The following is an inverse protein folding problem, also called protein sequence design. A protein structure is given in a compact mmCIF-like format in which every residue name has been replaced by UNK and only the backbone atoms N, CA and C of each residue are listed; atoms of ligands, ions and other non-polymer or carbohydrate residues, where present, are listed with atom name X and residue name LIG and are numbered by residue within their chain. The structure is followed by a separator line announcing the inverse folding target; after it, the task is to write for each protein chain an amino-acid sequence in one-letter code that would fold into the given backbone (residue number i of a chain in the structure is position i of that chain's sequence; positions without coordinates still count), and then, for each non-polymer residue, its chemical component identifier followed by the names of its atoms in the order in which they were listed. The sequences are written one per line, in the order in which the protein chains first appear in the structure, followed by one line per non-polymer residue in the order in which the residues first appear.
data_IF_065354959273
#
_entry.id   IF_065354959273
#
_cell.length_a   1.000
_cell.length_b   1.000
_cell.length_c   1.000
_cell.angle_alpha   90.00
_cell.angle_beta   90.00
_cell.angle_gamma   90.00
#
_symmetry.space_group_name_H-M   'P 1'
#
loop_
_entity.id
_entity.type
_entity.pdbx_description
1 polymer ?
#
# COMPACT_ATOMS: atom_id res chain seq x y z
N UNK A 1 19.60 -3.02 26.81
CA UNK A 1 17.82 -3.05 26.79
C UNK A 1 18.18 -4.55 26.10
N UNK A 2 17.29 -5.42 26.48
CA UNK A 2 17.05 -7.41 26.04
C UNK A 2 15.63 -6.56 25.28
N UNK A 3 15.95 -7.07 23.40
CA UNK A 3 15.21 -6.82 22.92
C UNK A 3 14.38 -8.34 23.20
N UNK A 4 12.90 -8.11 23.16
CA UNK A 4 12.25 -9.66 23.64
C UNK A 4 12.02 -10.31 22.44
N UNK A 5 12.78 -11.63 22.66
CA UNK A 5 12.72 -12.48 21.84
C UNK A 5 11.63 -12.87 21.02
N UNK A 6 10.40 -12.98 21.83
CA UNK A 6 8.86 -13.09 21.22
C UNK A 6 8.81 -12.00 19.82
N UNK A 7 9.13 -10.53 20.23
CA UNK A 7 8.95 -9.81 19.12
C UNK A 7 9.67 -10.17 17.83
N UNK A 8 10.69 -10.14 17.86
CA UNK A 8 11.62 -11.05 16.96
C UNK A 8 11.40 -12.23 16.14
N UNK A 9 10.45 -12.74 16.94
CA UNK A 9 10.05 -14.62 16.27
C UNK A 9 8.65 -13.92 15.34
N UNK A 10 7.92 -12.56 16.20
CA UNK A 10 6.54 -12.26 15.61
C UNK A 10 6.87 -11.53 14.25
N UNK A 11 7.98 -10.91 14.32
CA UNK A 11 8.36 -10.39 13.12
C UNK A 11 8.78 -10.99 11.52
N UNK A 12 9.72 -12.07 12.12
CA UNK A 12 10.07 -13.16 11.54
C UNK A 12 8.95 -14.00 10.79
N UNK A 13 7.97 -14.15 11.62
CA UNK A 13 6.37 -14.96 11.15
C UNK A 13 5.88 -14.02 10.04
N UNK A 14 5.82 -12.90 10.85
CA UNK A 14 5.21 -12.02 9.97
C UNK A 14 5.67 -11.70 8.43
N UNK A 15 6.96 -11.55 8.48
CA UNK A 15 7.84 -11.78 6.97
C UNK A 15 7.80 -13.17 6.25
N UNK A 16 7.63 -14.50 7.26
CA UNK A 16 7.69 -15.01 6.21
C UNK A 16 6.12 -15.67 5.60
N UNK A 17 5.07 -14.69 6.53
CA UNK A 17 3.68 -15.47 5.76
C UNK A 17 3.78 -14.40 4.72
N UNK A 18 3.98 -13.14 4.59
CA UNK A 18 3.59 -11.73 3.49
C UNK A 18 4.77 -12.50 2.55
N UNK A 19 5.87 -12.86 2.60
CA UNK A 19 6.50 -13.69 1.60
C UNK A 19 5.74 -14.87 0.54
N UNK A 20 4.87 -15.84 1.53
CA UNK A 20 3.85 -17.12 1.25
C UNK A 20 2.68 -15.76 0.15
N UNK A 21 2.73 -15.10 0.68
CA UNK A 21 0.98 -14.59 0.34
C UNK A 21 1.63 -13.71 -1.15
N UNK A 22 3.08 -13.47 -1.20
CA UNK A 22 3.16 -13.20 -2.47
C UNK A 22 3.57 -14.30 -3.58
N UNK A 23 3.85 -15.53 -2.85
CA UNK A 23 4.51 -16.59 -4.14
C UNK A 23 2.93 -17.31 -4.23
N UNK A 24 1.79 -16.72 -4.21
CA UNK A 24 0.47 -17.17 -3.99
C UNK A 24 0.20 -17.45 -5.45
N UNK A 25 -0.09 -18.28 -6.29
CA UNK A 25 -0.52 -18.36 -7.35
C UNK A 25 -1.54 -17.03 -8.01
N UNK A 26 -1.50 -16.97 -9.14
CA UNK A 26 -2.66 -16.14 -9.78
C UNK A 26 -2.95 -16.25 -11.07
N UNK A 27 -4.31 -16.04 -11.38
CA UNK A 27 -4.47 -16.29 -13.03
C UNK A 27 -5.39 -15.59 -13.10
N UNK A 28 -5.30 -14.98 -14.46
CA UNK A 28 -5.51 -13.96 -15.44
C UNK A 28 -6.01 -14.79 -16.44
N UNK A 29 -7.00 -14.44 -16.87
CA UNK A 29 -7.78 -14.88 -18.25
C UNK A 29 -8.50 -13.43 -19.07
N UNK A 30 -7.52 -13.40 -20.75
CA UNK A 30 -7.66 -12.41 -21.07
C UNK A 30 -8.50 -13.08 -22.67
N UNK A 31 -9.62 -12.76 -23.04
CA UNK A 31 -10.58 -12.48 -24.34
C UNK A 31 -10.39 -10.99 -24.97
N UNK A 32 -9.89 -11.26 -26.28
CA UNK A 32 -9.96 -10.66 -27.25
C UNK A 32 -10.71 -10.66 -28.26
N UNK A 33 -11.74 -10.01 -28.05
CA UNK A 33 -12.83 -9.52 -28.80
C UNK A 33 -12.29 -9.18 -30.53
N UNK A 34 -13.24 -9.40 -31.29
CA UNK A 34 -12.68 -9.39 -33.10
C UNK A 34 -12.93 -7.45 -33.53
N UNK A 35 -13.61 -6.62 -32.23
CA UNK A 35 -13.56 -5.57 -32.45
C UNK A 35 -12.26 -4.36 -31.42
N UNK A 36 -12.13 -5.41 -30.47
CA UNK A 36 -10.74 -4.48 -29.75
C UNK A 36 -9.66 -4.22 -30.34
N UNK A 37 -9.38 -2.57 -29.92
CA UNK A 37 -8.55 -1.86 -30.07
C UNK A 37 -7.63 -2.41 -29.92
N UNK A 38 -6.46 -1.61 -31.19
CA UNK A 38 -4.85 -2.04 -31.20
C UNK A 38 -4.65 -1.52 -29.41
N UNK A 39 -4.76 -0.20 -28.93
CA UNK A 39 -4.65 0.41 -27.88
C UNK A 39 -4.75 -0.43 -26.94
N UNK A 40 -5.81 -1.16 -25.83
CA UNK A 40 -6.52 -1.79 -25.57
C UNK A 40 -5.41 -3.18 -25.43
N UNK A 41 -5.45 -3.97 -26.73
CA UNK A 41 -4.47 -5.15 -26.75
C UNK A 41 -3.31 -4.69 -26.63
N UNK A 42 -2.61 -3.33 -26.57
CA UNK A 42 -1.26 -3.46 -26.51
C UNK A 42 -0.95 -2.99 -25.01
N UNK A 43 -1.94 -2.20 -24.62
CA UNK A 43 -1.61 -1.82 -23.37
C UNK A 43 -1.95 -3.06 -22.04
N UNK A 44 -2.54 -3.48 -22.37
CA UNK A 44 -2.72 -4.87 -21.79
C UNK A 44 -1.22 -5.79 -22.24
N UNK A 45 -1.31 -6.36 -22.93
CA UNK A 45 -0.04 -7.45 -23.52
C UNK A 45 1.55 -6.74 -22.23
N UNK A 46 1.47 -5.07 -22.51
CA UNK A 46 2.29 -4.40 -21.78
C UNK A 46 2.53 -4.55 -20.29
N UNK A 47 1.40 -4.14 -19.61
CA UNK A 47 1.20 -4.49 -18.82
C UNK A 47 1.10 -5.37 -17.61
N UNK A 48 0.37 -6.80 -18.59
CA UNK A 48 -0.05 -8.10 -17.41
C UNK A 48 1.59 -8.82 -17.93
N UNK A 49 2.65 -8.75 -17.66
CA UNK A 49 3.74 -9.20 -17.92
C UNK A 49 4.12 -9.70 -16.40
N UNK A 50 4.02 -11.05 -16.01
CA UNK A 50 4.22 -11.53 -15.03
C UNK A 50 5.89 -11.35 -14.54
N UNK A 51 5.89 -10.95 -13.77
CA UNK A 51 7.36 -10.67 -12.84
C UNK A 51 7.86 -11.71 -11.65
N UNK A 52 7.30 -12.70 -11.54
CA UNK A 52 7.00 -13.98 -10.85
C UNK A 52 7.10 -15.22 -11.29
N UNK A 53 7.27 -16.92 -10.94
CA UNK A 53 6.90 -17.61 -11.53
C UNK A 53 5.64 -17.87 -11.56
N UNK A 54 4.87 -17.58 -10.10
CA UNK A 54 3.80 -17.62 -9.54
C UNK A 54 2.36 -17.28 -10.60
N UNK A 55 2.44 -15.97 -11.63
CA UNK A 55 1.92 -15.19 -12.09
C UNK A 55 1.31 -15.95 -13.76
N UNK A 56 -0.02 -16.46 -14.14
CA UNK A 56 0.21 -17.24 -15.58
C UNK A 56 -1.20 -16.05 -16.21
N UNK A 57 -1.19 -15.68 -17.11
CA UNK A 57 -1.73 -14.92 -18.16
C UNK A 57 -2.32 -15.90 -18.79
N UNK A 58 -3.61 -15.79 -19.00
CA UNK A 58 -4.12 -16.92 -20.84
C UNK A 58 -4.36 -15.72 -21.54
N UNK A 59 -4.68 -15.97 -22.71
CA UNK A 59 -5.23 -15.24 -23.91
C UNK A 59 -5.80 -15.73 -24.55
N UNK A 60 -7.22 -15.35 -24.94
CA UNK A 60 -7.62 -16.32 -25.82
C UNK A 60 -8.83 -15.29 -26.96
N UNK A 61 -9.09 -15.78 -27.77
CA UNK A 61 -10.27 -15.13 -28.34
C UNK A 61 -11.48 -15.42 -28.11
N UNK A 62 -12.28 -13.75 -28.49
CA UNK A 62 -13.70 -14.27 -28.55
C UNK A 62 -14.57 -14.92 -30.42
N UNK A 63 -13.85 -16.13 -29.71
CA UNK A 63 -14.55 -17.01 -31.06
C UNK A 63 -16.14 -17.62 -30.49
N UNK A 64 -16.94 -17.68 -32.00
CA UNK A 64 -18.71 -18.16 -32.00
C UNK A 64 -18.95 -19.33 -30.68
N UNK A 65 -17.68 -20.00 -30.19
CA UNK A 65 -17.63 -21.23 -28.88
C UNK A 65 -18.33 -20.69 -27.80
N UNK A 66 -18.59 -21.48 -27.23
CA UNK A 66 -19.27 -21.37 -25.68
C UNK A 66 -17.86 -20.68 -24.31
N UNK A 67 -17.64 -20.28 -24.12
CA UNK A 67 -16.73 -19.71 -23.49
C UNK A 67 -16.67 -20.67 -21.74
N UNK A 68 -15.80 -21.14 -21.95
CA UNK A 68 -15.49 -21.64 -20.16
C UNK A 68 -14.49 -21.30 -20.18
N UNK A 69 -13.63 -20.57 -18.91
CA UNK A 69 -12.78 -20.23 -18.61
C UNK A 69 -12.86 -21.16 -17.72
N UNK A 70 -11.37 -21.36 -16.92
CA UNK A 70 -11.00 -22.60 -16.09
C UNK A 70 -11.33 -22.37 -14.70
N UNK A 71 -11.70 -22.68 -13.99
CA UNK A 71 -11.88 -23.05 -12.99
C UNK A 71 -11.24 -22.21 -11.57
N UNK A 72 -9.38 -22.51 -12.25
CA UNK A 72 -8.39 -21.48 -11.38
C UNK A 72 -8.27 -19.98 -11.12
N UNK A 73 -9.19 -19.31 -12.68
CA UNK A 73 -9.09 -18.02 -13.06
C UNK A 73 -9.58 -17.02 -12.22
N UNK A 74 -8.82 -15.89 -11.46
CA UNK A 74 -9.14 -15.05 -10.91
C UNK A 74 -9.61 -14.02 -10.94
N UNK A 75 -9.29 -13.56 -11.81
CA UNK A 75 -9.99 -12.39 -13.14
C UNK A 75 -9.74 -12.89 -14.29
N UNK A 76 -10.79 -12.40 -15.02
CA UNK A 76 -11.36 -12.52 -16.37
C UNK A 76 -11.44 -10.62 -16.97
N UNK A 77 -10.16 -10.94 -18.25
CA UNK A 77 -10.34 -9.58 -18.74
C UNK A 77 -11.18 -9.67 -20.47
N UNK A 78 -11.93 -8.36 -20.81
CA UNK A 78 -12.63 -8.73 -21.92
C UNK A 78 -12.17 -7.63 -22.85
N UNK A 79 -11.82 -7.22 -23.94
CA UNK A 79 -10.68 -6.05 -24.36
C UNK A 79 -12.11 -6.15 -25.44
N UNK A 80 -13.11 -5.27 -25.55
CA UNK A 80 -13.87 -4.76 -27.08
C UNK A 80 -14.39 -3.19 -26.97
N UNK A 81 -14.43 -3.54 -27.99
CA UNK A 81 -15.36 -1.91 -28.55
C UNK A 81 -16.59 -2.02 -28.98
N UNK A 82 -17.06 -2.84 -28.70
CA UNK A 82 -18.99 -3.15 -28.54
C UNK A 82 -19.32 -4.02 -29.38
N UNK A 83 -19.03 -4.96 -29.93
CA UNK A 83 -19.37 -6.51 -30.88
C UNK A 83 -20.85 -6.93 -30.18
N UNK A 84 -21.09 -7.00 -31.36
CA UNK A 84 -22.70 -7.93 -30.68
C UNK A 84 -22.54 -9.10 -30.19
N UNK A 85 -22.01 -9.70 -30.22
CA UNK A 85 -21.15 -11.13 -28.87
C UNK A 85 -20.74 -10.54 -27.47
N UNK A 86 -20.33 -9.01 -27.39
CA UNK A 86 -19.77 -8.80 -26.13
C UNK A 86 -20.73 -9.33 -25.27
N UNK A 87 -21.76 -9.00 -25.09
CA UNK A 87 -22.92 -8.98 -23.92
C UNK A 87 -23.06 -10.34 -23.49
N UNK A 88 -23.47 -11.41 -24.58
CA UNK A 88 -23.95 -12.81 -24.16
C UNK A 88 -22.45 -13.44 -23.61
N UNK A 89 -21.23 -13.07 -24.13
CA UNK A 89 -19.98 -13.32 -23.85
C UNK A 89 -20.08 -13.28 -22.38
N UNK A 90 -19.92 -12.20 -21.46
CA UNK A 90 -19.59 -11.89 -20.69
C UNK A 90 -20.48 -12.74 -19.66
N UNK A 91 -21.77 -12.19 -19.71
CA UNK A 91 -22.68 -13.18 -19.05
C UNK A 91 -22.47 -14.68 -18.71
N UNK A 92 -22.01 -15.66 -19.92
CA UNK A 92 -21.34 -16.84 -19.87
C UNK A 92 -20.05 -16.57 -18.90
N UNK A 93 -19.21 -16.36 -19.41
CA UNK A 93 -17.70 -15.93 -18.20
C UNK A 93 -18.39 -15.34 -16.87
N UNK A 94 -19.38 -14.66 -16.22
CA UNK A 94 -19.43 -14.07 -15.06
C UNK A 94 -20.46 -15.58 -14.66
N UNK A 95 -21.40 -16.12 -15.51
CA UNK A 95 -21.93 -17.26 -15.17
C UNK A 95 -20.89 -18.30 -14.76
N UNK A 96 -19.97 -18.28 -15.16
CA UNK A 96 -18.56 -19.15 -14.65
C UNK A 96 -18.29 -19.15 -13.64
N UNK A 97 -18.56 -17.83 -12.96
CA UNK A 97 -17.97 -18.00 -11.35
C UNK A 97 -16.48 -16.90 -10.80
N UNK A 98 -16.01 -16.46 -11.99
CA UNK A 98 -15.25 -15.24 -11.85
C UNK A 98 -15.79 -13.44 -12.31
N UNK A 99 -14.55 -13.47 -11.18
CA UNK A 99 -15.02 -11.34 -12.31
C UNK A 99 -14.19 -11.41 -12.92
N UNK A 100 -15.15 -10.35 -13.66
CA UNK A 100 -15.03 -9.73 -14.96
C UNK A 100 -15.13 -8.30 -15.15
N UNK A 101 -13.81 -8.01 -16.05
CA UNK A 101 -13.52 -6.67 -16.55
C UNK A 101 -13.91 -6.88 -18.15
N UNK A 102 -14.66 -5.75 -18.60
CA UNK A 102 -14.80 -5.10 -20.07
C UNK A 102 -13.82 -3.63 -19.45
N UNK A 103 -12.97 -3.97 -20.62
CA UNK A 103 -12.11 -3.23 -21.32
C UNK A 103 -12.56 -2.71 -22.71
N UNK A 104 -12.96 -1.10 -22.52
CA UNK A 104 -13.47 -0.51 -23.91
C UNK A 104 -12.71 1.38 -23.58
N UNK A 105 -12.68 1.49 -25.25
CA UNK A 105 -12.93 3.10 -25.09
C UNK A 105 -13.26 4.04 -24.59
N UNK A 106 -14.70 3.48 -24.36
CA UNK A 106 -15.72 4.29 -24.43
C UNK A 106 -16.52 3.47 -23.62
N UNK A 107 -17.38 4.08 -22.74
CA UNK A 107 -18.45 3.30 -21.76
C UNK A 107 -19.45 3.05 -22.71
N UNK A 108 -20.14 4.11 -23.77
CA UNK A 108 -21.08 3.77 -24.48
C UNK A 108 -21.04 2.50 -25.44
N UNK A 109 -19.58 1.80 -25.76
CA UNK A 109 -19.20 0.47 -26.19
C UNK A 109 -19.65 -0.61 -25.48
N UNK A 110 -20.17 -0.29 -24.38
CA UNK A 110 -20.81 -1.48 -23.21
C UNK A 110 -22.21 -1.11 -22.78
N UNK A 111 -23.19 -0.59 -23.22
CA UNK A 111 -24.15 0.04 -22.48
C UNK A 111 -25.14 -0.98 -21.64
N UNK A 112 -24.97 -2.58 -21.61
CA UNK A 112 -25.17 -3.03 -20.82
C UNK A 112 -24.89 -3.06 -19.52
N UNK A 113 -23.33 -2.58 -19.34
CA UNK A 113 -23.36 -2.13 -18.01
C UNK A 113 -23.21 -1.36 -17.50
N UNK A 114 -24.71 -0.90 -16.75
CA UNK A 114 -24.86 0.09 -16.29
C UNK A 114 -23.89 0.92 -15.06
N UNK A 115 -23.79 -0.56 -14.05
CA UNK A 115 -22.79 -0.14 -12.37
C UNK A 115 -22.04 -1.18 -12.20
N UNK A 116 -21.24 -1.36 -11.87
CA UNK A 116 -19.94 -1.98 -11.24
C UNK A 116 -20.55 -2.89 -9.97
N UNK A 117 -21.13 -3.88 -10.64
CA UNK A 117 -21.29 -5.07 -9.33
C UNK A 117 -20.20 -5.89 -8.87
N UNK A 118 -19.87 -6.36 -7.94
CA UNK A 118 -18.79 -7.44 -7.11
C UNK A 118 -18.09 -8.25 -8.44
N UNK A 119 -19.04 -8.99 -9.45
CA UNK A 119 -18.64 -9.60 -10.52
C UNK A 119 -18.20 -9.10 -11.68
N UNK A 120 -18.85 -7.91 -11.99
CA UNK A 120 -18.60 -7.06 -13.82
C UNK A 120 -18.38 -5.72 -13.23
N UNK A 121 -17.45 -5.39 -14.23
CA UNK A 121 -17.30 -4.01 -14.16
C UNK A 121 -16.97 -3.59 -15.21
N UNK A 122 -16.77 -2.27 -15.94
CA UNK A 122 -16.49 -1.98 -16.63
C UNK A 122 -14.87 -0.68 -16.54
N UNK A 123 -14.37 -0.63 -17.25
CA UNK A 123 -12.99 0.46 -17.39
C UNK A 123 -12.91 1.19 -18.55
N UNK A 124 -13.27 2.01 -19.03
CA UNK A 124 -13.52 2.71 -20.19
C UNK A 124 -12.31 3.77 -20.07
N UNK A 125 -11.71 4.01 -21.23
CA UNK A 125 -10.41 4.69 -20.79
C UNK A 125 -9.76 4.89 -22.17
N UNK A 126 -9.38 6.08 -22.68
CA UNK A 126 -7.99 6.08 -23.94
C UNK A 126 -6.87 6.77 -23.44
N UNK A 127 -6.81 6.63 -22.14
CA UNK A 127 -5.32 6.87 -21.84
C UNK A 127 -5.36 5.65 -20.80
N UNK A 128 -3.61 5.05 -21.51
CA UNK A 128 -2.97 4.42 -20.68
C UNK A 128 -3.17 4.27 -19.18
N UNK A 129 -2.59 5.30 -18.57
CA UNK A 129 -2.16 5.17 -17.25
C UNK A 129 -3.72 5.36 -16.58
N UNK A 130 -4.53 6.12 -17.02
CA UNK A 130 -6.24 5.89 -15.83
C UNK A 130 -6.53 4.23 -16.54
N UNK A 131 -6.40 4.16 -17.64
CA UNK A 131 -6.80 2.43 -17.79
C UNK A 131 -6.39 1.74 -16.48
N UNK A 132 -5.22 1.76 -16.96
CA UNK A 132 -4.19 0.67 -15.56
C UNK A 132 -4.65 1.13 -13.97
N UNK A 133 -4.20 2.37 -13.94
CA UNK A 133 -4.56 2.38 -12.34
C UNK A 133 -6.26 2.40 -12.08
N UNK A 134 -7.16 2.32 -12.78
CA UNK A 134 -8.79 2.05 -12.62
C UNK A 134 -8.75 0.37 -12.72
N UNK A 135 -7.96 -0.39 -13.40
CA UNK A 135 -8.23 -1.39 -13.51
C UNK A 135 -7.46 -1.85 -12.20
N UNK A 136 -6.69 -1.56 -12.09
CA UNK A 136 -5.62 -1.63 -11.05
C UNK A 136 -6.16 -1.65 -9.43
N UNK A 137 -7.29 -0.66 -9.05
CA UNK A 137 -7.93 -0.39 -8.46
C UNK A 137 -9.17 -1.88 -8.47
N UNK A 138 -9.84 -1.85 -9.66
CA UNK A 138 -10.87 -2.46 -9.46
C UNK A 138 -10.60 -4.31 -9.34
N UNK A 139 -9.36 -4.61 -9.96
CA UNK A 139 -9.11 -5.82 -9.80
C UNK A 139 -9.07 -5.66 -8.08
N UNK A 140 -7.85 -4.98 -7.22
CA UNK A 140 -7.67 -5.19 -5.58
C UNK A 140 -9.15 -5.09 -5.17
N UNK A 141 -9.81 -4.60 -5.68
CA UNK A 141 -11.74 -4.34 -4.91
C UNK A 141 -12.32 -5.86 -4.72
N UNK A 142 -11.60 -6.94 -5.39
CA UNK A 142 -12.43 -7.95 -6.04
C UNK A 142 -11.57 -9.38 -5.70
N UNK A 143 -10.14 -9.01 -5.03
CA UNK A 143 -9.04 -10.10 -4.87
C UNK A 143 -8.93 -10.25 -3.19
N UNK A 144 -8.64 -10.82 -2.85
CA UNK A 144 -8.03 -11.31 -1.40
C UNK A 144 -6.36 -11.54 -1.73
N UNK A 145 -6.05 -11.41 -2.78
CA UNK A 145 -4.30 -11.78 -3.36
C UNK A 145 -3.70 -10.48 -3.54
N UNK A 146 -4.30 -9.47 -2.97
CA UNK A 146 -3.46 -8.53 -3.33
C UNK A 146 -2.01 -8.08 -3.62
N UNK A 147 -1.26 -8.44 -2.67
CA UNK A 147 0.25 -9.00 -2.51
C UNK A 147 0.74 -9.24 -3.88
N UNK A 148 -0.41 -10.78 -3.81
CA UNK A 148 0.29 -11.36 -5.17
C UNK A 148 0.24 -11.02 -6.54
N UNK A 149 -0.81 -10.05 -6.36
CA UNK A 149 -0.96 -9.73 -8.06
C UNK A 149 0.17 -8.72 -8.01
N UNK A 150 -0.14 -7.75 -7.11
CA UNK A 150 1.20 -7.07 -7.08
C UNK A 150 2.82 -7.27 -7.51
N UNK A 151 3.13 -8.51 -6.46
CA UNK A 151 3.78 -8.72 -6.94
C UNK A 151 4.39 -8.89 -8.59
N UNK A 152 3.52 -9.74 -9.07
CA UNK A 152 3.14 -10.68 -10.07
C UNK A 152 3.16 -9.01 -11.30
N UNK A 153 2.70 -8.24 -11.75
CA UNK A 153 2.12 -7.43 -12.36
C UNK A 153 2.49 -5.68 -11.85
N UNK A 154 3.32 -5.20 -12.35
CA UNK A 154 4.42 -3.87 -11.97
C UNK A 154 3.32 -2.83 -11.81
N UNK A 155 2.23 -2.49 -12.57
CA UNK A 155 1.46 -1.36 -13.01
C UNK A 155 0.27 -1.67 -11.67
N UNK A 156 0.20 -2.64 -10.76
CA UNK A 156 -0.49 -2.61 -9.21
C UNK A 156 0.00 -2.17 -8.56
N UNK A 157 1.06 -2.38 -8.26
CA UNK A 157 2.28 -2.06 -7.20
C UNK A 157 2.07 -1.34 -6.55
N UNK A 158 1.82 0.16 -7.25
CA UNK A 158 1.54 1.47 -6.28
C UNK A 158 -0.03 1.66 -5.98
N UNK A 159 -1.19 0.82 -6.64
CA UNK A 159 -2.51 0.75 -6.25
C UNK A 159 -2.53 0.02 -4.67
N UNK A 160 -1.33 -1.12 -5.20
CA UNK A 160 -1.62 -2.08 -4.00
C UNK A 160 -0.75 -0.94 -2.33
N UNK A 161 0.56 -0.79 -2.93
CA UNK A 161 1.53 0.19 -1.88
C UNK A 161 0.34 0.94 -0.98
N UNK A 162 -0.58 1.74 -1.43
CA UNK A 162 -1.54 2.97 -1.34
C UNK A 162 -2.36 2.15 -0.69
N UNK A 163 -2.80 0.75 -0.67
CA UNK A 163 -3.74 0.48 0.39
C UNK A 163 -3.39 0.16 1.67
N UNK A 164 -2.14 -0.59 1.45
CA UNK A 164 -1.33 -1.11 2.58
C UNK A 164 -0.93 -0.33 3.38
N UNK A 165 -0.52 1.19 2.96
CA UNK A 165 -0.51 1.88 3.46
C UNK A 165 -1.40 2.82 4.52
N UNK A 166 -2.47 3.15 3.28
CA UNK A 166 -3.35 3.72 4.04
C UNK A 166 -4.17 2.83 5.23
N UNK A 167 -4.22 1.65 5.33
CA UNK A 167 -4.84 0.72 5.89
C UNK A 167 -3.64 0.52 7.21
N UNK A 168 -2.70 0.85 7.23
CA UNK A 168 -1.78 0.25 8.44
C UNK A 168 -2.22 1.99 9.22
N UNK A 169 -1.66 3.67 8.09
CA UNK A 169 -2.45 4.39 8.84
C UNK A 169 -3.34 4.63 9.69
N UNK A 170 -4.63 3.95 9.05
CA UNK A 170 -5.91 3.78 9.46
C UNK A 170 -5.96 3.02 11.05
N UNK A 171 -5.27 1.80 10.86
CA UNK A 171 -5.15 1.12 12.02
C UNK A 171 -4.39 1.94 13.10
N UNK A 172 -3.16 2.60 12.69
CA UNK A 172 -2.07 3.28 13.47
C UNK A 172 -2.47 4.71 14.17
N UNK A 173 -3.81 5.00 13.35
CA UNK A 173 -4.72 6.48 13.28
C UNK A 173 -6.08 5.61 14.61
N UNK A 174 -6.27 4.53 14.95
CA UNK A 174 -7.39 4.13 15.81
C UNK A 174 -6.92 3.89 17.07
N UNK A 175 -5.05 3.11 16.93
CA UNK A 175 -4.72 3.17 18.39
C UNK A 175 -4.05 3.89 18.73
N UNK A 176 -3.54 5.29 18.28
CA UNK A 176 -3.15 6.29 18.51
C UNK A 176 -4.58 7.53 19.29
N UNK A 177 -5.72 6.87 18.91
CA UNK A 177 -6.85 7.44 19.77
C UNK A 177 -7.65 6.71 20.83
N UNK A 178 -7.08 5.48 20.61
CA UNK A 178 -7.79 4.37 21.66
C UNK A 178 -7.27 4.49 23.08
N UNK A 179 -5.89 4.55 23.28
CA UNK A 179 -5.04 4.15 24.27
C UNK A 179 -4.76 5.31 25.09
N UNK A 180 -5.00 5.21 26.52
CA UNK A 180 -4.92 6.02 27.02
C UNK A 180 -3.80 6.14 28.23
N UNK A 181 -3.09 5.10 28.27
CA UNK A 181 -2.37 4.44 28.80
C UNK A 181 -0.95 4.83 28.54
N UNK A 182 0.17 5.89 29.00
CA UNK A 182 1.60 6.12 29.03
C UNK A 182 2.39 4.78 28.49
N UNK A 183 2.74 4.25 28.01
CA UNK A 183 3.90 3.20 27.42
C UNK A 183 3.30 1.81 26.58
N UNK A 184 1.90 1.52 26.45
CA UNK A 184 1.59 0.76 26.35
C UNK A 184 1.21 0.17 24.44
N UNK A 185 0.84 1.17 23.64
CA UNK A 185 0.87 1.42 22.46
C UNK A 185 2.17 1.28 21.97
N UNK A 186 3.39 1.52 22.17
CA UNK A 186 4.63 1.38 21.61
C UNK A 186 4.51 -0.10 20.49
N UNK A 187 4.35 -1.32 21.39
CA UNK A 187 5.04 -2.55 20.68
C UNK A 187 3.84 -2.67 19.54
N UNK A 188 2.74 -2.53 19.72
CA UNK A 188 1.48 -2.88 18.79
C UNK A 188 1.83 -2.35 17.65
N UNK A 189 1.90 -0.68 17.73
CA UNK A 189 1.83 0.29 16.74
C UNK A 189 3.06 0.03 15.84
N UNK A 190 4.36 -0.07 16.43
CA UNK A 190 5.51 -0.87 16.08
C UNK A 190 5.58 -2.21 14.64
N UNK A 191 4.77 -2.82 15.78
CA UNK A 191 4.47 -3.99 15.03
C UNK A 191 3.90 -4.02 13.43
N UNK A 192 2.87 -2.97 13.58
CA UNK A 192 1.87 -2.80 12.30
C UNK A 192 2.83 -1.95 11.58
N UNK A 193 4.13 -1.27 11.85
CA UNK A 193 4.85 -0.68 10.65
C UNK A 193 5.67 -1.74 9.98
N UNK A 194 6.15 -2.51 11.11
CA UNK A 194 6.95 -3.35 10.37
C UNK A 194 6.17 -4.29 9.78
N UNK A 195 4.90 -5.04 9.63
CA UNK A 195 3.95 -5.59 9.17
C UNK A 195 4.19 -4.40 7.61
N UNK A 196 3.45 -3.71 7.43
CA UNK A 196 3.26 -2.52 5.91
C UNK A 196 5.17 -2.82 5.98
N UNK A 197 5.94 -2.31 6.42
CA UNK A 197 7.72 -2.45 5.79
C UNK A 197 7.61 -3.52 4.64
N UNK A 198 7.41 -4.76 5.48
CA UNK A 198 7.53 -6.12 4.64
C UNK A 198 6.46 -6.30 3.78
N UNK A 199 5.04 -5.97 3.61
CA UNK A 199 3.89 -6.21 2.61
C UNK A 199 4.51 -5.51 1.58
N UNK A 200 4.81 -3.93 1.85
CA UNK A 200 5.56 -3.16 0.70
C UNK A 200 6.77 -3.36 -0.02
N UNK A 201 8.08 -4.52 0.73
CA UNK A 201 9.09 -4.92 0.13
C UNK A 201 8.13 -6.18 -0.35
N UNK A 202 7.38 -7.10 -0.46
CA UNK A 202 6.86 -8.37 -1.09
C UNK A 202 6.38 -7.82 -2.31
N UNK A 203 5.54 -6.65 -1.83
CA UNK A 203 4.93 -6.21 -3.29
C UNK A 203 5.81 -5.64 -4.37
N UNK A 204 6.77 -4.93 -4.22
CA UNK A 204 8.27 -4.66 -4.95
C UNK A 204 9.06 -5.81 -5.31
N UNK A 205 8.65 -7.29 -5.29
CA UNK A 205 9.88 -8.28 -5.09
C UNK A 205 11.25 -8.19 -4.63
N UNK A 206 11.03 -7.39 -3.53
CA UNK A 206 11.91 -7.12 -2.82
C UNK A 206 12.31 -8.12 -2.03
N UNK A 207 12.73 -9.51 -1.68
CA UNK A 207 12.90 -10.59 -0.76
C UNK A 207 13.11 -10.18 0.98
N UNK A 208 12.95 -10.79 2.13
CA UNK A 208 12.91 -10.23 2.86
C UNK A 208 14.63 -11.13 3.67
N UNK A 209 15.21 -9.96 3.36
CA UNK A 209 16.42 -10.62 3.57
C UNK A 209 17.04 -10.09 4.94
N UNK A 210 18.46 -10.67 5.81
CA UNK A 210 18.40 -10.17 7.08
C UNK A 210 19.09 -8.51 6.99
N UNK A 211 19.69 -8.11 6.12
CA UNK A 211 20.58 -7.18 5.64
C UNK A 211 19.80 -6.03 5.87
N UNK A 212 18.23 -6.21 5.61
CA UNK A 212 17.11 -5.36 6.22
C UNK A 212 16.53 -4.81 7.01
N UNK A 213 17.45 -5.14 7.90
CA UNK A 213 17.28 -5.05 9.52
C UNK A 213 18.02 -3.48 9.70
N UNK A 214 18.33 -2.45 8.90
CA UNK A 214 18.76 -1.34 9.08
C UNK A 214 16.86 -0.29 8.38
N UNK A 215 16.25 -1.16 7.80
CA UNK A 215 14.97 -0.62 7.17
C UNK A 215 13.97 -0.13 8.06
N UNK A 216 13.83 -1.72 9.40
CA UNK A 216 13.08 -1.80 9.80
C UNK A 216 13.57 -0.85 11.07
N UNK A 217 15.01 -0.78 11.28
CA UNK A 217 15.46 -0.11 12.50
C UNK A 217 15.40 1.49 11.91
N UNK A 218 15.19 1.74 10.97
CA UNK A 218 14.79 3.20 10.24
C UNK A 218 13.35 3.45 10.44
N UNK A 219 12.43 2.61 10.26
CA UNK A 219 11.15 2.76 10.88
C UNK A 219 10.83 2.62 11.89
N UNK A 220 11.52 1.83 12.81
CA UNK A 220 11.45 1.70 14.01
C UNK A 220 11.86 3.48 15.09
N UNK A 221 13.02 4.01 14.16
CA UNK A 221 13.70 5.05 14.70
C UNK A 221 13.04 6.34 14.24
N UNK A 222 12.42 6.62 13.13
CA UNK A 222 11.70 7.21 12.20
C UNK A 222 10.46 7.48 13.31
N UNK A 223 9.51 6.28 13.29
CA UNK A 223 8.37 6.30 14.55
C UNK A 223 8.49 6.58 15.80
N UNK A 224 9.45 6.46 16.52
CA UNK A 224 10.04 7.02 17.67
C UNK A 224 9.85 8.36 17.78
N UNK A 225 10.80 9.05 16.86
CA UNK A 225 11.29 10.57 16.30
C UNK A 225 9.94 11.65 16.46
N UNK A 226 9.08 10.59 15.52
CA UNK A 226 7.46 11.09 15.25
C UNK A 226 6.42 11.47 16.77
N UNK A 227 6.74 10.00 17.39
CA UNK A 227 5.85 10.05 18.99
C UNK A 227 6.86 11.15 19.93
N UNK A 228 8.08 11.04 20.09
CA UNK A 228 8.80 12.17 21.17
C UNK A 228 7.81 13.45 20.58
N UNK A 229 7.97 14.39 19.46
CA UNK A 229 7.19 15.23 18.82
C UNK A 229 5.68 15.30 19.36
N UNK A 230 4.96 14.55 19.31
CA UNK A 230 3.46 13.98 19.44
C UNK A 230 3.69 14.18 20.96
N UNK A 231 4.09 13.60 21.48
CA UNK A 231 4.07 13.88 22.97
C UNK A 231 4.53 15.16 23.30
N UNK A 232 5.01 16.29 22.74
CA UNK A 232 5.44 17.27 22.80
C UNK A 232 4.68 18.26 22.67
N UNK A 233 3.21 17.88 21.46
CA UNK A 233 2.46 18.85 20.95
C UNK A 233 1.70 18.59 22.02
N UNK A 234 1.30 17.39 22.41
CA UNK A 234 -0.20 16.93 23.19
C UNK A 234 0.06 17.90 24.56
N UNK A 235 1.22 17.65 24.91
CA UNK A 235 1.54 18.67 26.51
C UNK A 235 0.94 20.53 26.14
N UNK A 236 1.07 20.63 25.30
CA UNK A 236 0.42 21.87 24.59
C UNK A 236 -1.11 21.85 24.45
N UNK A 237 -1.60 21.06 24.47
CA UNK A 237 -3.19 20.99 24.11
C UNK A 237 -3.67 19.76 24.73
N UNK A 238 -4.50 19.96 26.08
CA UNK A 238 -4.21 18.91 27.43
C UNK A 238 -6.01 17.95 26.85
N UNK A 239 -6.84 19.33 26.23
CA UNK A 239 -8.10 19.02 26.12
C UNK A 239 -8.29 18.25 24.42
N UNK A 240 -7.59 18.09 23.65
CA UNK A 240 -7.38 17.17 22.38
C UNK A 240 -6.63 16.46 21.77
N UNK A 241 -6.06 16.26 23.22
CA UNK A 241 -4.34 15.27 22.92
C UNK A 241 -4.95 13.69 21.91
N UNK A 242 -5.91 13.13 22.27
CA UNK A 242 -6.47 11.89 21.39
C UNK A 242 -6.07 12.11 20.14
N UNK A 243 -6.45 13.57 19.97
CA UNK A 243 -7.01 13.59 18.29
C UNK A 243 -5.91 13.92 17.36
N UNK A 244 -5.03 14.59 18.51
CA UNK A 244 -3.38 14.56 18.12
C UNK A 244 -2.63 13.88 17.90
N UNK A 245 -2.95 12.51 19.12
CA UNK A 245 -1.81 11.64 18.32
C UNK A 245 -2.58 10.94 17.41
N UNK A 246 -4.05 11.01 17.71
CA UNK A 246 -4.06 10.12 16.01
C UNK A 246 -4.23 10.37 14.70
N UNK A 247 -4.11 11.78 14.26
CA UNK A 247 -3.65 12.37 13.33
C UNK A 247 -2.26 12.24 13.29
N UNK A 248 -1.46 12.46 14.16
CA UNK A 248 0.17 12.78 13.84
C UNK A 248 0.12 11.05 13.81
N UNK A 249 0.07 10.09 14.33
CA UNK A 249 0.18 8.68 14.07
C UNK A 249 -0.25 7.94 12.69
N UNK A 250 -1.37 8.93 12.24
CA UNK A 250 -1.80 8.18 10.84
C UNK A 250 -1.01 8.84 10.01
N UNK A 251 -0.22 10.40 10.08
CA UNK A 251 0.20 10.93 9.13
C UNK A 251 1.52 10.58 9.08
N UNK A 252 2.22 10.41 10.63
CA UNK A 252 3.57 9.62 10.55
C UNK A 252 3.47 8.31 9.82
N UNK A 253 2.57 7.13 9.90
CA UNK A 253 2.91 6.37 9.10
C UNK A 253 2.39 6.22 8.05
N UNK A 254 1.58 6.97 7.38
CA UNK A 254 1.39 7.45 5.87
C UNK A 254 2.95 7.60 5.24
N UNK A 255 3.63 8.51 5.78
CA UNK A 255 4.85 9.17 5.44
C UNK A 255 6.06 8.96 5.13
N UNK A 256 6.09 7.82 6.28
CA UNK A 256 6.74 6.77 6.23
C UNK A 256 6.58 5.36 4.88
N UNK A 257 5.69 5.08 4.98
CA UNK A 257 4.73 4.30 3.81
C UNK A 257 5.46 4.81 2.37
N UNK A 258 4.56 5.83 2.29
CA UNK A 258 5.14 6.89 1.09
C UNK A 258 7.16 6.91 0.43
N UNK A 259 7.25 7.15 1.58
CA UNK A 259 9.24 7.06 1.86
C UNK A 259 9.43 6.06 1.15
N UNK A 260 9.20 4.62 1.90
CA UNK A 260 9.82 2.86 1.70
C UNK A 260 9.05 3.02 0.42
N UNK A 261 8.07 3.42 -0.63
CA UNK A 261 8.03 3.23 -1.62
C UNK A 261 8.41 4.26 -2.54
N UNK A 262 8.90 4.80 -2.42
CA UNK A 262 9.70 6.02 -3.45
C UNK A 262 11.05 5.60 -3.15
N UNK A 263 11.34 4.40 -2.15
CA UNK A 263 13.15 3.81 -1.60
C UNK A 263 12.94 2.32 -2.98
N UNK A 264 11.67 2.05 -3.02
CA UNK A 264 11.90 0.51 -3.55
C UNK A 264 11.64 0.89 -5.00
N UNK A 265 11.26 2.07 -6.05
CA UNK A 265 10.69 2.39 -6.53
C UNK A 265 12.11 2.77 -7.39
N UNK A 266 12.94 3.42 -6.63
CA UNK A 266 14.41 3.81 -7.66
C UNK A 266 15.87 2.89 -6.96
N UNK A 267 14.89 1.95 -7.05
CA UNK A 267 16.62 0.60 -7.67
C UNK A 267 17.93 1.07 -6.52
N UNK A 268 17.62 1.72 -5.56
CA UNK A 268 18.91 2.19 -5.04
C UNK A 268 19.84 1.04 -4.32
N UNK A 269 20.86 1.10 -4.91
CA UNK A 269 21.87 -0.23 -4.00
C UNK A 269 22.60 0.32 -3.22
N UNK A 270 22.26 -0.12 -2.00
CA UNK A 270 21.87 -0.30 -0.41
C UNK A 270 23.28 0.34 0.40
N UNK A 271 24.13 0.48 -0.49
CA UNK A 271 25.52 0.37 0.27
C UNK A 271 25.80 2.19 -0.07
N UNK A 272 25.59 2.89 -0.37
CA UNK A 272 25.46 4.47 -0.41
C UNK A 272 24.26 5.35 0.51
N UNK A 273 23.16 4.88 1.07
CA UNK A 273 22.57 5.39 1.31
C UNK A 273 22.64 5.48 3.05
N UNK A 274 24.07 4.81 3.45
CA UNK A 274 24.43 5.27 4.87
C UNK A 274 25.09 6.61 5.21
N UNK A 275 25.52 7.29 4.24
CA UNK A 275 26.04 8.58 4.23
C UNK A 275 24.93 9.87 4.26
N UNK A 276 23.56 9.62 3.90
CA UNK A 276 22.58 10.71 4.16
C UNK A 276 21.88 10.63 4.86
N UNK A 277 21.91 9.24 5.97
CA UNK A 277 21.30 9.02 7.43
C UNK A 277 21.66 9.67 8.28
N UNK A 278 23.12 9.91 7.99
CA UNK A 278 23.80 10.45 9.29
C UNK A 278 23.36 12.29 9.05
N UNK A 279 23.60 12.54 7.94
CA UNK A 279 23.34 14.30 7.63
C UNK A 279 22.29 14.03 8.01
N UNK A 280 20.75 13.72 7.80
CA UNK A 280 19.79 13.78 7.84
C UNK A 280 19.14 13.73 9.45
N UNK A 281 19.54 12.99 10.18
CA UNK A 281 19.71 12.82 11.82
C UNK A 281 20.04 14.18 12.77
N UNK A 282 21.37 14.76 11.75
CA UNK A 282 21.42 16.08 12.59
C UNK A 282 20.28 17.31 12.72
N UNK A 283 19.57 17.47 11.24
CA UNK A 283 18.68 18.22 11.06
C UNK A 283 17.57 17.97 12.16
N UNK A 284 16.99 16.95 12.10
CA UNK A 284 16.00 16.29 12.87
C UNK A 284 16.27 16.81 14.63
N UNK A 285 17.67 16.17 15.16
CA UNK A 285 18.17 16.75 15.98
C UNK A 285 17.73 18.00 16.50
N UNK A 286 18.23 18.79 15.94
CA UNK A 286 18.19 20.55 15.85
C UNK A 286 16.70 20.85 16.02
N UNK A 287 15.72 20.48 14.79
CA UNK A 287 14.12 20.90 14.95
C UNK A 287 13.70 20.19 16.06
N UNK A 288 14.12 18.90 16.87
CA UNK A 288 13.56 18.76 18.13
C UNK A 288 13.75 19.48 19.07
N UNK A 289 15.21 19.83 19.04
CA UNK A 289 15.75 20.66 20.23
C UNK A 289 14.94 22.35 20.18
N UNK A 290 14.58 22.87 18.86
CA UNK A 290 14.44 23.73 18.73
C UNK A 290 12.26 24.12 19.15
N UNK A 291 11.98 23.12 18.99
CA UNK A 291 10.52 22.61 19.57
C UNK A 291 10.83 22.70 21.16
N UNK A 292 11.61 21.86 21.27
CA UNK A 292 12.16 21.59 23.00
C UNK A 292 12.51 22.85 23.38
N UNK A 293 13.40 23.62 22.64
CA UNK A 293 13.61 24.89 23.08
C UNK A 293 12.45 26.26 23.24
N UNK A 294 11.59 25.94 22.25
CA UNK A 294 10.71 26.89 22.19
C UNK A 294 9.41 26.54 23.84
N UNK A 295 9.98 25.53 24.39
CA UNK A 295 8.68 25.39 25.27
C UNK A 295 9.30 25.48 26.90
N UNK A 296 10.51 25.98 26.92
CA UNK A 296 10.63 26.71 28.63
C UNK A 296 9.77 27.90 28.70
N UNK A 297 9.44 28.14 30.13
CA UNK A 297 9.08 29.10 30.75
C UNK A 297 10.05 30.09 31.31
N UNK A 298 10.04 31.72 30.43
CA UNK A 298 10.87 32.14 31.64
C UNK A 298 10.77 32.66 32.71
N UNK A 299 11.58 31.91 33.54
CA UNK A 299 11.66 32.34 34.79
C UNK A 299 12.11 34.02 35.25
N UNK A 300 11.48 34.77 35.84
CA UNK A 300 11.76 35.68 36.21
C UNK A 300 11.85 35.62 37.68
N UNK A 301 13.79 35.47 37.71
CA UNK A 301 14.35 35.97 38.71
C UNK A 301 14.23 37.15 39.23
N UNK A 302 13.59 37.57 40.61
CA UNK A 302 13.36 39.16 40.86
C UNK A 302 13.71 38.72 42.43
N UNK A 303 14.73 38.68 42.87
CA UNK A 303 15.06 38.47 44.46
C UNK A 303 14.07 40.14 44.88
N UNK A 304 13.72 39.99 45.91
CA UNK A 304 13.40 41.25 46.92
C UNK A 304 13.20 41.04 48.31
N UNK A 305 14.14 40.67 48.89
CA UNK A 305 14.48 40.76 50.42
C UNK A 305 15.84 41.41 50.23
N UNK A 306 15.58 42.77 50.50
CA UNK A 306 16.21 44.01 51.30
C UNK A 306 15.22 44.99 51.49
N UNK A 307 14.39 45.00 52.77
CA UNK A 307 14.29 46.09 52.93
C UNK A 307 13.19 45.91 54.80
N UNK A 308 14.73 45.54 55.52
CA UNK A 308 14.66 46.06 57.13
C UNK A 308 15.57 47.14 57.82
N UNK A 309 15.18 47.89 57.61
CA UNK A 309 15.52 49.42 58.90
C UNK A 309 14.69 50.27 57.85
#
# INVERSE_FOLDING_TARGET
MKIPVDKLTRAFKMGASVKKDSDTPVRVSVYLDSSASRFLAETVRDAFVPQTTSGIVRVERLGEERIAPKTDTDVVLVLSCGSDRLESAVQELVIAGAPVCVLAESAVEVPFIEESTPMLGVVAATDKTYLLETLARWILDRTEKETAFAANFAFMRIAAANRIITSCALTNMATGALVFLPGADYPVMALAQVGMLFELAAVFGRGIKPERGYEVAGVLVGGLVIRAVTRALVKQTPHIGFAVKALTAAAGTYGMGRALVSLYERDVDYSRANEVVTATFSRVRDLVTTVAGATRPMASYQDASDLAA
#
